data_IF_101673937043
#
_entry.id   IF_101673937043
#
_cell.length_a   1.000
_cell.length_b   1.000
_cell.length_c   1.000
_cell.angle_alpha   90.00
_cell.angle_beta   90.00
_cell.angle_gamma   90.00
#
_symmetry.space_group_name_H-M   'P 1'
#
loop_
_entity.id
_entity.type
_entity.pdbx_description
1 polymer ?
#
# COMPACT_ATOMS: atom_id res chain seq x y z
N UNK A 1 56.17 -69.82 21.76
CA UNK A 1 56.99 -69.62 22.55
C UNK A 1 57.82 -68.53 22.54
N UNK A 2 58.09 -67.35 23.55
CA UNK A 2 59.20 -66.33 23.65
C UNK A 2 58.25 -65.08 24.35
N UNK A 3 58.06 -64.88 25.03
CA UNK A 3 57.67 -63.51 26.06
C UNK A 3 58.99 -62.82 25.80
N UNK A 4 59.41 -61.14 25.18
CA UNK A 4 60.22 -60.48 26.24
C UNK A 4 59.64 -59.35 26.28
N UNK A 5 59.12 -58.88 27.74
CA UNK A 5 59.14 -57.42 28.73
C UNK A 5 59.87 -56.62 28.14
N UNK A 6 59.37 -55.45 27.49
CA UNK A 6 60.08 -54.00 27.59
C UNK A 6 59.34 -52.93 27.99
N UNK A 7 60.81 -52.55 29.30
CA UNK A 7 60.04 -51.28 30.53
C UNK A 7 60.78 -50.14 29.78
N UNK A 8 59.55 -49.02 29.87
CA UNK A 8 60.09 -48.01 29.70
C UNK A 8 59.99 -46.88 30.36
N UNK A 9 60.65 -46.04 30.82
CA UNK A 9 60.28 -45.18 32.14
C UNK A 9 59.60 -43.84 31.74
N UNK A 10 59.24 -43.65 32.46
CA UNK A 10 57.99 -42.09 32.79
C UNK A 10 59.16 -40.87 32.51
N UNK A 11 58.83 -40.42 31.95
CA UNK A 11 58.59 -38.78 31.05
C UNK A 11 57.77 -37.64 31.44
N UNK A 12 58.12 -36.76 32.41
CA UNK A 12 57.11 -35.57 32.35
C UNK A 12 57.65 -34.69 31.31
N UNK A 13 56.36 -34.63 30.19
CA UNK A 13 56.39 -33.75 29.20
C UNK A 13 55.27 -32.38 30.21
N UNK A 14 56.02 -31.30 30.29
CA UNK A 14 55.17 -29.69 30.64
C UNK A 14 54.38 -29.81 29.45
N UNK A 15 52.86 -29.77 29.82
CA UNK A 15 52.16 -28.82 28.65
C UNK A 15 52.15 -27.15 28.46
N UNK A 16 52.81 -27.13 27.49
CA UNK A 16 52.49 -25.64 27.36
C UNK A 16 51.24 -25.58 26.33
N UNK A 17 50.57 -24.60 27.49
CA UNK A 17 49.24 -24.14 27.17
C UNK A 17 49.32 -23.08 25.73
N UNK A 18 49.29 -23.17 24.85
CA UNK A 18 49.11 -22.25 23.82
C UNK A 18 47.32 -21.95 23.69
N UNK A 19 46.82 -20.54 24.60
CA UNK A 19 46.11 -20.04 24.67
C UNK A 19 46.01 -18.62 23.16
N UNK A 20 45.13 -19.39 22.77
CA UNK A 20 44.68 -18.90 21.11
C UNK A 20 43.76 -17.80 21.65
N UNK A 21 43.44 -16.93 21.73
CA UNK A 21 42.50 -15.89 21.69
C UNK A 21 41.97 -15.52 20.08
N UNK A 22 40.98 -16.39 20.09
CA UNK A 22 39.66 -16.30 19.06
C UNK A 22 39.10 -15.19 19.00
N UNK A 23 39.75 -13.92 18.34
CA UNK A 23 39.06 -12.67 18.91
C UNK A 23 37.83 -12.83 17.60
N UNK A 24 36.37 -13.51 18.07
CA UNK A 24 35.16 -13.72 17.25
C UNK A 24 34.57 -12.31 17.11
N UNK A 25 34.52 -12.01 16.01
CA UNK A 25 33.59 -11.13 15.78
C UNK A 25 32.93 -11.01 15.83
N UNK A 26 31.89 -10.39 16.81
CA UNK A 26 30.75 -10.64 16.97
C UNK A 26 30.05 -9.48 15.77
N UNK A 27 29.77 -10.44 14.82
CA UNK A 27 28.56 -9.77 13.87
C UNK A 27 27.19 -9.80 14.88
N UNK A 28 27.03 -7.83 14.92
CA UNK A 28 25.96 -7.38 15.25
C UNK A 28 24.84 -8.14 14.35
N UNK A 29 24.48 -9.33 14.07
CA UNK A 29 23.10 -9.66 13.38
C UNK A 29 22.12 -9.07 14.34
N UNK A 30 21.29 -8.23 13.93
CA UNK A 30 20.37 -7.68 14.75
C UNK A 30 19.01 -8.92 14.48
N UNK A 31 19.07 -9.57 15.77
CA UNK A 31 18.17 -10.46 15.79
C UNK A 31 16.96 -9.76 15.78
N UNK A 32 16.20 -10.84 14.83
CA UNK A 32 14.81 -10.27 14.26
C UNK A 32 13.46 -10.45 15.52
N UNK A 33 12.71 -9.84 16.24
CA UNK A 33 12.26 -10.57 17.38
C UNK A 33 10.75 -10.94 17.12
N UNK A 34 10.11 -10.34 16.10
CA UNK A 34 9.12 -11.65 15.21
C UNK A 34 8.71 -11.21 13.64
N UNK A 35 7.92 -11.84 13.62
CA UNK A 35 7.53 -11.24 12.08
C UNK A 35 6.09 -10.30 12.02
N UNK A 36 5.91 -9.15 11.68
CA UNK A 36 4.72 -8.83 11.33
C UNK A 36 4.00 -8.59 10.34
N UNK A 37 2.53 -9.38 9.95
CA UNK A 37 2.12 -9.29 8.83
C UNK A 37 1.16 -8.33 8.74
N UNK A 38 1.59 -7.87 7.40
CA UNK A 38 0.66 -6.36 7.19
C UNK A 38 0.17 -6.54 5.51
N UNK A 39 -0.98 -6.83 5.59
CA UNK A 39 -2.53 -7.55 4.80
C UNK A 39 -3.40 -6.24 4.15
N UNK A 40 -3.28 -5.96 3.08
CA UNK A 40 -4.76 -5.10 2.65
C UNK A 40 -4.39 -3.74 1.65
N UNK A 41 -4.63 -2.79 1.39
CA UNK A 41 -4.62 -2.14 0.23
C UNK A 41 -3.12 -1.96 -0.60
N UNK A 42 -3.50 -2.38 -1.73
CA UNK A 42 -2.13 -2.39 -2.78
C UNK A 42 -1.73 -0.70 -2.76
N UNK A 43 -2.41 -0.12 -2.91
CA UNK A 43 -1.83 1.22 -2.59
C UNK A 43 -1.02 1.51 -1.16
N UNK A 44 -1.44 1.37 -0.58
CA UNK A 44 -0.49 1.52 0.64
C UNK A 44 0.80 0.33 0.46
N UNK A 45 0.69 -0.35 0.44
CA UNK A 45 1.98 -1.71 -0.08
C UNK A 45 2.78 -0.95 -0.86
N UNK A 46 1.95 -0.68 -2.21
CA UNK A 46 3.21 -0.24 -3.37
C UNK A 46 3.75 1.18 -2.92
N UNK A 47 2.99 1.78 -2.93
CA UNK A 47 3.37 3.45 -2.20
C UNK A 47 4.15 4.05 -0.94
N UNK A 48 3.51 2.97 0.07
CA UNK A 48 4.16 3.40 1.37
C UNK A 48 5.37 2.06 1.99
N UNK A 49 4.30 0.78 1.91
CA UNK A 49 5.20 -0.53 3.06
C UNK A 49 6.33 -0.95 2.43
N UNK A 50 6.16 -1.30 0.76
CA UNK A 50 7.67 -1.96 -0.05
C UNK A 50 8.47 -1.27 0.06
N UNK A 51 8.51 0.11 -0.45
CA UNK A 51 9.58 0.67 -0.47
C UNK A 51 10.40 1.11 0.79
N UNK A 52 9.28 1.50 1.92
CA UNK A 52 9.90 1.69 2.74
C UNK A 52 10.27 0.15 4.31
N UNK A 53 10.04 -0.88 3.36
CA UNK A 53 10.44 -1.94 4.00
C UNK A 53 11.45 -2.01 5.21
N UNK A 54 12.71 -2.28 4.27
CA UNK A 54 14.18 -2.48 4.64
C UNK A 54 14.30 -1.12 5.48
N UNK A 55 13.73 0.11 5.85
CA UNK A 55 14.27 1.01 6.44
C UNK A 55 13.31 0.84 8.00
N UNK A 56 12.00 0.25 7.86
CA UNK A 56 11.01 -0.02 8.77
C UNK A 56 11.99 -0.89 10.02
N UNK A 57 12.06 -1.96 8.99
CA UNK A 57 13.21 -3.08 9.64
C UNK A 57 14.30 -2.98 10.51
N UNK A 58 14.86 -2.07 9.67
CA UNK A 58 16.13 -1.60 10.27
C UNK A 58 16.06 -0.87 11.80
N UNK A 59 15.05 -0.19 11.66
CA UNK A 59 14.14 1.23 12.93
C UNK A 59 13.49 -0.22 14.01
N UNK A 60 13.13 -1.14 13.62
CA UNK A 60 12.42 -1.56 14.82
C UNK A 60 12.49 -2.98 15.13
N UNK A 61 13.62 -3.79 14.57
CA UNK A 61 14.24 -4.93 14.93
C UNK A 61 13.18 -6.20 14.25
N UNK A 62 11.84 -5.68 13.72
CA UNK A 62 10.91 -6.52 13.38
C UNK A 62 11.31 -6.90 11.64
N UNK A 63 10.79 -8.05 11.44
CA UNK A 63 10.37 -8.28 9.60
C UNK A 63 8.75 -8.13 9.63
N UNK A 64 9.22 -7.43 8.21
CA UNK A 64 7.29 -7.40 7.72
C UNK A 64 7.18 -8.17 6.89
N UNK A 65 6.17 -9.09 6.61
CA UNK A 65 5.45 -9.64 5.46
C UNK A 65 4.79 -9.08 5.15
N UNK A 66 4.80 -8.28 3.87
CA UNK A 66 3.37 -7.46 3.23
C UNK A 66 2.82 -8.01 1.81
N UNK A 67 1.51 -8.39 2.40
CA UNK A 67 0.44 -8.95 1.24
C UNK A 67 -0.67 -8.09 0.85
N UNK A 68 -0.09 -7.08 -0.60
CA UNK A 68 -1.06 -6.26 -1.22
C UNK A 68 -2.61 -7.49 -1.41
N UNK A 69 -3.69 -6.64 -1.56
CA UNK A 69 -5.17 -6.98 -1.64
C UNK A 69 -6.02 -5.83 -1.77
N UNK A 70 -7.36 -5.97 -0.79
CA UNK A 70 -7.84 -5.49 -0.61
C UNK A 70 -7.79 -4.77 0.75
N UNK A 71 -8.05 -3.28 1.18
CA UNK A 71 -8.35 -3.06 2.16
C UNK A 71 -9.17 -3.22 2.86
N UNK A 72 -10.76 -4.06 2.46
CA UNK A 72 -11.44 -4.79 3.34
C UNK A 72 -11.08 -5.91 3.67
N UNK A 73 -10.51 -6.94 2.62
CA UNK A 73 -9.99 -7.98 2.80
C UNK A 73 -8.15 -7.88 4.36
N UNK A 74 -8.00 -6.97 3.95
CA UNK A 74 -7.00 -6.45 5.20
C UNK A 74 -7.41 -6.58 6.49
N UNK A 75 -8.62 -5.81 6.52
CA UNK A 75 -9.68 -5.35 8.03
C UNK A 75 -9.98 -6.90 8.17
N UNK A 76 -10.24 -7.74 7.15
CA UNK A 76 -11.06 -8.97 7.43
C UNK A 76 -9.98 -9.96 8.34
N UNK A 77 -8.64 -10.13 7.48
CA UNK A 77 -7.18 -10.63 7.87
C UNK A 77 -7.08 -10.51 9.43
N UNK A 78 -6.90 -8.94 9.43
CA UNK A 78 -6.71 -8.89 11.12
C UNK A 78 -8.03 -8.93 12.47
N UNK A 79 -9.54 -9.18 11.70
CA UNK A 79 -9.99 -9.78 12.72
C UNK A 79 -10.03 -11.12 12.76
N UNK A 80 -9.77 -11.59 11.59
CA UNK A 80 -9.20 -13.34 12.03
C UNK A 80 -7.88 -13.57 12.48
N UNK A 81 -7.20 -12.73 12.91
CA UNK A 81 -6.05 -13.19 13.58
C UNK A 81 -5.33 -13.51 12.63
N UNK A 82 -5.03 -13.48 11.08
CA UNK A 82 -4.52 -13.81 9.90
C UNK A 82 -3.21 -12.28 9.84
N UNK A 83 -3.49 -10.89 10.07
CA UNK A 83 -2.89 -9.81 9.94
C UNK A 83 -2.33 -9.49 11.67
N UNK A 84 -1.31 -8.85 11.82
CA UNK A 84 -1.14 -8.10 12.90
C UNK A 84 -1.17 -6.47 12.65
N UNK A 85 -1.32 -6.10 11.12
CA UNK A 85 -1.69 -4.72 10.78
C UNK A 85 -2.54 -4.74 9.60
N UNK A 86 -3.92 -4.06 9.46
CA UNK A 86 -4.24 -4.05 8.36
C UNK A 86 -4.02 -2.73 7.41
N UNK A 87 -3.62 -2.94 6.23
CA UNK A 87 -3.62 -1.57 5.78
C UNK A 87 -4.60 -1.24 4.77
N UNK A 88 -5.16 -0.17 4.94
CA UNK A 88 -6.67 0.70 3.99
C UNK A 88 -5.89 2.15 3.54
N UNK A 89 -6.48 2.63 2.72
CA UNK A 89 -6.34 3.40 1.68
C UNK A 89 -7.80 4.69 1.80
N UNK A 90 -8.55 4.31 2.21
CA UNK A 90 -9.53 5.14 2.63
C UNK A 90 -10.04 5.15 3.64
N UNK A 91 -11.16 5.89 4.79
CA UNK A 91 -11.33 5.80 5.87
C UNK A 91 -12.22 4.21 6.59
N UNK A 92 -11.64 4.48 7.98
CA UNK A 92 -11.63 2.91 8.41
C UNK A 92 -13.56 2.82 7.90
N UNK A 93 -14.41 3.76 8.55
CA UNK A 93 -15.56 4.14 8.71
C UNK A 93 -15.74 2.79 7.38
N UNK A 94 -15.39 3.49 6.02
CA UNK A 94 -15.81 3.30 4.72
C UNK A 94 -15.94 1.76 4.73
N UNK A 95 -14.08 1.24 4.88
CA UNK A 95 -14.44 -0.12 4.87
C UNK A 95 -14.92 -1.09 5.83
N UNK A 96 -15.43 -0.51 6.89
CA UNK A 96 -16.72 -1.26 7.87
C UNK A 96 -18.14 -0.90 7.53
N UNK A 97 -17.89 0.09 6.87
CA UNK A 97 -19.03 0.11 6.24
C UNK A 97 -19.36 -1.61 4.91
N UNK A 98 -18.29 -1.63 4.22
CA UNK A 98 -18.53 -2.76 3.06
C UNK A 98 -18.18 -4.06 3.87
N UNK A 99 -17.66 -3.95 4.67
CA UNK A 99 -17.69 -5.73 5.86
C UNK A 99 -18.93 -5.39 6.37
N UNK A 100 -19.28 -4.87 7.23
CA UNK A 100 -20.77 -4.67 7.33
C UNK A 100 -22.10 -5.32 6.88
N UNK A 101 -22.16 -5.68 5.42
CA UNK A 101 -22.59 -5.41 4.02
C UNK A 101 -22.78 -7.20 4.34
N UNK A 102 -21.45 -7.47 4.33
CA UNK A 102 -21.29 -9.36 4.41
C UNK A 102 -21.32 -9.76 5.81
N UNK A 103 -21.02 -9.35 6.77
CA UNK A 103 -20.97 -9.72 7.95
C UNK A 103 -21.28 -8.60 8.91
N UNK A 104 -22.32 -8.58 9.97
CA UNK A 104 -22.38 -7.23 10.73
C UNK A 104 -22.23 -7.11 12.41
N UNK A 105 -22.05 -9.18 12.26
CA UNK A 105 -21.57 -9.46 13.93
C UNK A 105 -20.18 -9.40 13.87
N UNK A 106 -18.90 -8.85 13.32
CA UNK A 106 -17.59 -8.79 13.15
C UNK A 106 -17.73 -7.75 14.12
N UNK A 107 -16.42 -7.63 15.17
CA UNK A 107 -16.10 -6.75 16.35
C UNK A 107 -15.82 -5.61 15.75
N UNK A 108 -16.32 -4.75 14.82
CA UNK A 108 -15.41 -3.66 14.73
C UNK A 108 -15.11 -2.38 15.20
N UNK A 109 -16.00 -2.24 16.28
CA UNK A 109 -15.80 -1.69 17.56
C UNK A 109 -14.31 -1.47 18.41
N UNK A 110 -13.52 -2.43 17.40
CA UNK A 110 -12.04 -3.06 18.54
C UNK A 110 -10.99 -2.65 17.34
N UNK A 111 -11.71 -2.34 16.23
CA UNK A 111 -10.41 -1.61 15.24
C UNK A 111 -10.01 0.08 15.30
N UNK A 112 -8.99 -0.01 15.42
CA UNK A 112 -7.73 1.60 15.45
C UNK A 112 -7.15 1.80 14.32
N UNK A 113 -7.54 2.58 13.75
CA UNK A 113 -6.86 3.52 12.98
C UNK A 113 -5.63 4.34 13.06
N UNK A 114 -4.44 4.26 12.47
CA UNK A 114 -3.04 5.03 12.65
C UNK A 114 -2.58 5.93 11.24
N UNK A 115 -2.96 7.07 10.95
CA UNK A 115 -2.61 7.68 9.59
C UNK A 115 -1.27 7.75 9.80
N UNK A 116 -0.96 7.04 8.50
CA UNK A 116 -0.10 7.44 7.88
C UNK A 116 0.67 8.93 7.17
N UNK A 117 0.40 8.72 5.99
CA UNK A 117 0.13 9.40 4.99
C UNK A 117 -0.92 10.07 3.98
N UNK A 118 -1.12 11.33 3.16
CA UNK A 118 -2.25 11.59 2.80
C UNK A 118 -1.09 11.55 1.32
N UNK A 119 -2.33 11.39 0.41
CA UNK A 119 -1.78 11.42 -1.01
C UNK A 119 -3.25 11.84 -2.13
N UNK A 120 -2.80 12.16 -3.22
CA UNK A 120 -3.87 12.69 -3.41
C UNK A 120 -4.64 11.51 -5.16
N UNK A 121 -6.02 11.26 -4.94
CA UNK A 121 -6.10 10.80 -6.41
C UNK A 121 -6.25 11.78 -7.56
N UNK A 122 -6.38 11.52 -8.78
CA UNK A 122 -6.14 12.61 -10.17
C UNK A 122 -6.80 12.37 -11.21
N UNK A 123 -7.53 12.74 -11.65
CA UNK A 123 -7.88 12.84 -13.13
C UNK A 123 -7.11 13.31 -14.49
N UNK A 124 -6.81 12.25 -14.89
CA UNK A 124 -5.81 12.33 -15.98
C UNK A 124 -6.36 12.50 -17.35
N UNK A 125 -5.96 13.38 -18.16
CA UNK A 125 -6.40 13.39 -19.05
C UNK A 125 -5.32 13.89 -20.46
N UNK A 126 -5.95 13.70 -21.69
CA UNK A 126 -4.85 13.95 -22.52
C UNK A 126 -4.51 15.35 -22.89
N UNK A 127 -3.76 14.88 -23.03
CA UNK A 127 -2.44 16.64 -23.32
C UNK A 127 -3.57 18.21 -24.28
N UNK A 128 -4.04 17.78 -25.15
CA UNK A 128 -4.82 18.44 -25.95
C UNK A 128 -6.26 18.58 -25.93
N UNK A 129 -6.53 17.87 -24.81
CA UNK A 129 -8.02 18.23 -24.45
C UNK A 129 -8.20 19.47 -24.04
N UNK A 130 -8.70 21.06 -24.19
CA UNK A 130 -8.88 22.04 -23.77
C UNK A 130 -9.67 22.29 -22.46
N UNK A 131 -10.51 21.08 -22.05
CA UNK A 131 -11.31 21.16 -20.13
C UNK A 131 -9.45 20.96 -19.87
N UNK A 132 -9.88 21.74 -18.76
CA UNK A 132 -9.05 22.07 -17.24
C UNK A 132 -9.22 21.54 -16.54
N UNK A 133 -10.69 22.30 -16.32
CA UNK A 133 -11.59 21.97 -15.19
C UNK A 133 -12.68 21.44 -14.85
N UNK A 134 -13.04 20.67 -14.30
CA UNK A 134 -14.42 20.09 -13.70
C UNK A 134 -14.75 20.34 -12.24
N UNK A 135 -16.15 20.02 -12.11
CA UNK A 135 -16.71 19.78 -10.43
C UNK A 135 -16.58 17.95 -10.50
N UNK A 136 -16.18 18.19 -9.01
CA UNK A 136 -16.54 16.70 -8.78
C UNK A 136 -18.23 15.80 -8.82
N UNK A 137 -19.33 16.75 -8.87
CA UNK A 137 -20.35 16.38 -9.40
C UNK A 137 -20.76 15.98 -10.79
N UNK A 138 -19.57 16.46 -11.71
CA UNK A 138 -19.59 16.30 -13.35
C UNK A 138 -18.95 14.68 -13.40
N UNK A 139 -17.45 15.01 -13.00
CA UNK A 139 -16.70 13.72 -12.67
C UNK A 139 -18.23 12.25 -12.19
N UNK A 140 -18.75 12.33 -11.23
CA UNK A 140 -19.96 11.61 -10.89
C UNK A 140 -20.14 10.85 -11.86
N UNK A 141 -20.79 12.08 -12.85
CA UNK A 141 -21.75 12.01 -13.56
C UNK A 141 -21.29 10.99 -15.06
N UNK A 142 -19.51 11.33 -15.15
CA UNK A 142 -18.96 10.86 -16.42
C UNK A 142 -19.24 9.28 -15.40
N UNK A 143 -18.49 8.94 -14.33
CA UNK A 143 -18.26 7.51 -14.09
C UNK A 143 -19.38 6.36 -13.59
N UNK A 144 -20.97 7.39 -13.77
CA UNK A 144 -21.87 6.32 -13.92
C UNK A 144 -22.51 6.28 -15.22
N UNK A 145 -22.03 7.49 -16.18
CA UNK A 145 -22.05 7.08 -17.79
C UNK A 145 -23.34 7.82 -17.85
N UNK A 146 -23.83 9.05 -17.50
CA UNK A 146 -24.67 9.84 -17.56
C UNK A 146 -23.81 11.05 -18.48
N UNK A 147 -22.56 11.64 -18.52
CA UNK A 147 -21.47 12.11 -19.04
C UNK A 147 -20.80 11.64 -19.98
N UNK A 148 -21.21 11.35 -20.84
CA UNK A 148 -20.28 10.64 -22.12
C UNK A 148 -19.61 11.02 -23.54
N UNK A 149 -19.83 12.57 -22.99
CA UNK A 149 -19.06 13.64 -24.38
C UNK A 149 -18.60 14.31 -23.76
N UNK A 150 -17.68 14.85 -24.14
CA UNK A 150 -16.83 15.81 -23.75
C UNK A 150 -17.56 17.43 -23.84
N UNK A 151 -18.78 17.89 -25.08
CA UNK A 151 -18.95 18.53 -25.15
C UNK A 151 -19.86 19.24 -23.49
N UNK A 152 -20.53 17.86 -23.11
CA UNK A 152 -21.57 18.48 -21.77
C UNK A 152 -20.58 19.32 -20.76
N UNK A 153 -19.17 19.41 -21.17
CA UNK A 153 -17.84 20.04 -20.12
C UNK A 153 -17.67 21.32 -20.94
N UNK A 154 -18.19 21.71 -21.93
CA UNK A 154 -17.70 22.56 -22.73
C UNK A 154 -16.40 22.44 -23.99
N UNK A 155 -16.51 20.96 -24.16
CA UNK A 155 -15.22 20.30 -24.61
C UNK A 155 -15.48 20.33 -26.20
N UNK A 156 -14.78 20.06 -26.91
CA UNK A 156 -14.87 19.23 -27.71
C UNK A 156 -16.32 18.01 -28.01
N UNK A 157 -16.77 18.07 -29.41
CA UNK A 157 -17.59 16.69 -29.57
C UNK A 157 -16.77 15.41 -30.15
N UNK A 158 -16.32 15.27 -28.58
CA UNK A 158 -15.40 13.83 -28.52
C UNK A 158 -15.85 12.73 -27.43
N UNK A 159 -15.83 11.44 -27.66
CA UNK A 159 -16.63 10.58 -26.54
C UNK A 159 -16.04 10.82 -25.35
N UNK A 160 -16.41 10.17 -24.35
CA UNK A 160 -15.83 10.03 -23.17
C UNK A 160 -15.43 8.83 -22.86
N UNK A 161 -13.66 8.34 -22.60
CA UNK A 161 -13.94 7.05 -22.23
C UNK A 161 -12.79 6.71 -21.17
N UNK A 162 -13.98 5.97 -19.73
CA UNK A 162 -13.06 6.46 -18.91
C UNK A 162 -11.50 5.49 -18.63
N UNK A 163 -10.31 5.36 -18.05
CA UNK A 163 -9.60 4.83 -18.24
C UNK A 163 -9.44 4.31 -16.58
N UNK A 164 -9.04 3.41 -15.57
CA UNK A 164 -8.92 2.71 -14.61
C UNK A 164 -8.34 1.40 -14.57
N UNK A 165 -7.90 1.39 -13.30
CA UNK A 165 -7.53 0.31 -12.81
C UNK A 165 -8.76 -0.83 -13.18
N UNK A 166 -8.55 -2.81 -12.87
CA UNK A 166 -8.97 -3.26 -12.53
C UNK A 166 -9.58 -3.16 -11.63
N UNK A 167 -10.96 -4.07 -11.21
CA UNK A 167 -11.81 -4.16 -9.47
C UNK A 167 -10.56 -4.52 -8.23
N UNK A 168 -10.68 -3.80 -7.08
CA UNK A 168 -9.68 -3.40 -6.48
C UNK A 168 -8.23 -2.65 -6.29
N UNK A 169 -8.48 -1.71 -7.15
CA UNK A 169 -7.75 -0.48 -7.06
C UNK A 169 -7.92 0.45 -6.15
N UNK A 170 -7.16 0.43 -4.86
CA UNK A 170 -7.24 1.72 -3.81
C UNK A 170 -7.69 2.99 -4.48
N UNK A 171 -6.68 3.47 -5.51
CA UNK A 171 -7.10 4.69 -5.96
C UNK A 171 -8.88 5.15 -6.78
N UNK A 172 -9.39 4.01 -7.59
CA UNK A 172 -10.47 4.07 -8.13
C UNK A 172 -11.43 3.81 -6.99
N UNK A 173 -11.30 2.60 -5.65
CA UNK A 173 -12.19 2.37 -4.76
C UNK A 173 -12.36 4.17 -3.97
N UNK A 174 -11.35 4.80 -3.55
CA UNK A 174 -11.36 5.98 -3.27
C UNK A 174 -12.31 6.81 -3.57
N UNK A 175 -11.75 6.68 -5.06
CA UNK A 175 -12.75 8.01 -5.98
C UNK A 175 -14.14 7.29 -5.53
N UNK A 176 -14.70 6.14 -6.08
CA UNK A 176 -15.99 5.76 -6.30
C UNK A 176 -16.69 6.24 -4.80
N UNK A 177 -15.69 5.62 -3.26
CA UNK A 177 -16.30 6.33 -2.30
C UNK A 177 -16.76 7.69 -2.08
N UNK A 178 -15.97 8.28 -2.34
CA UNK A 178 -15.72 9.99 -2.54
C UNK A 178 -17.00 10.63 -3.28
N UNK A 179 -17.14 9.78 -4.31
CA UNK A 179 -17.99 10.69 -5.63
C UNK A 179 -19.24 9.74 -5.46
N UNK A 180 -19.48 8.33 -5.49
CA UNK A 180 -20.76 7.66 -5.63
C UNK A 180 -21.36 7.07 -4.54
N UNK A 181 -20.32 6.81 -3.67
CA UNK A 181 -20.63 6.37 -2.28
C UNK A 181 -20.81 5.08 -1.95
N UNK A 182 -21.62 4.66 -2.19
CA UNK A 182 -21.79 2.68 -2.61
C UNK A 182 -22.63 2.31 -3.67
N UNK A 183 -22.09 2.91 -4.92
CA UNK A 183 -22.40 2.70 -6.07
C UNK A 183 -20.84 2.75 -6.39
N UNK A 184 -20.74 1.68 -7.39
CA UNK A 184 -19.66 1.98 -8.57
C UNK A 184 -19.96 2.43 -9.83
N UNK A 185 -18.85 2.65 -10.57
CA UNK A 185 -18.41 2.74 -11.41
C UNK A 185 -19.11 2.18 -12.70
N UNK A 186 -19.99 2.69 -13.70
CA UNK A 186 -20.80 2.22 -14.71
C UNK A 186 -20.81 2.72 -15.84
N UNK A 187 -19.61 3.82 -16.27
CA UNK A 187 -19.29 4.19 -17.48
C UNK A 187 -19.22 3.18 -18.52
N UNK A 188 -19.85 3.16 -19.58
CA UNK A 188 -19.89 2.61 -20.91
C UNK A 188 -18.39 2.31 -21.54
N UNK A 189 -18.07 1.06 -21.56
CA UNK A 189 -16.48 1.57 -22.57
C UNK A 189 -15.40 1.46 -22.19
N UNK A 190 -15.57 1.34 -20.59
CA UNK A 190 -14.53 1.81 -19.60
C UNK A 190 -13.18 0.67 -20.02
N UNK A 191 -11.99 1.71 -20.00
CA UNK A 191 -10.69 0.99 -20.34
C UNK A 191 -10.03 0.12 -18.70
N UNK A 192 -10.10 -1.03 -18.62
CA UNK A 192 -9.61 -2.09 -17.71
C UNK A 192 -8.14 -1.92 -17.87
N UNK A 193 -7.21 -1.55 -16.99
CA UNK A 193 -5.61 -1.67 -17.04
C UNK A 193 -5.17 -2.64 -15.80
N UNK A 194 -3.96 -2.94 -16.04
CA UNK A 194 -3.68 -3.85 -14.22
C UNK A 194 -2.80 -2.78 -13.34
N UNK A 195 -2.62 -1.76 -13.71
CA UNK A 195 -1.43 -0.83 -12.87
C UNK A 195 -1.63 0.40 -13.36
N UNK A 196 -1.98 1.93 -12.34
CA UNK A 196 -2.11 2.94 -12.18
C UNK A 196 -1.05 3.72 -13.63
N UNK A 197 -0.02 3.45 -13.71
CA UNK A 197 1.44 3.53 -14.81
C UNK A 197 0.38 3.50 -16.30
N UNK A 198 -0.28 2.50 -16.43
CA UNK A 198 -0.88 1.96 -17.44
C UNK A 198 -1.80 3.07 -18.23
N UNK A 199 -2.97 3.70 -17.21
CA UNK A 199 -4.18 4.60 -17.55
C UNK A 199 -3.06 5.47 -18.20
N UNK A 200 -1.80 6.59 -17.12
CA UNK A 200 -1.33 7.76 -18.28
C UNK A 200 -1.47 7.27 -19.59
N UNK A 201 -0.61 5.98 -19.73
CA UNK A 201 -0.01 5.76 -21.20
C UNK A 201 -1.19 5.85 -22.41
N UNK A 202 -2.71 5.03 -21.68
CA UNK A 202 -3.42 5.45 -22.45
C UNK A 202 -4.18 7.15 -22.98
N UNK A 203 -4.42 7.39 -21.73
CA UNK A 203 -5.00 8.90 -21.65
C UNK A 203 -3.66 9.40 -22.56
N UNK A 204 -2.24 9.50 -22.80
CA UNK A 204 -1.71 10.45 -24.02
C UNK A 204 -1.71 9.97 -24.84
N UNK A 205 -2.92 8.77 -25.55
CA UNK A 205 -2.88 8.37 -26.78
C UNK A 205 -4.27 8.09 -27.15
N UNK A 206 -5.34 8.48 -26.48
CA UNK A 206 -6.54 8.56 -26.68
C UNK A 206 -7.38 10.21 -26.52
N UNK A 207 -7.58 10.67 -27.44
CA UNK A 207 -7.51 11.98 -26.99
C UNK A 207 -9.33 12.32 -26.18
N UNK A 208 -10.29 11.75 -26.22
CA UNK A 208 -11.19 11.50 -25.57
C UNK A 208 -10.95 10.57 -24.11
N UNK A 209 -10.07 10.68 -23.57
CA UNK A 209 -9.79 9.36 -22.58
C UNK A 209 -10.13 10.55 -21.49
N UNK A 210 -10.46 9.77 -19.98
CA UNK A 210 -9.93 10.36 -18.49
C UNK A 210 -9.64 9.50 -17.43
N UNK A 211 -8.54 9.36 -17.22
CA UNK A 211 -7.51 7.98 -16.26
C UNK A 211 -7.64 8.58 -15.18
N UNK A 212 -8.12 7.59 -14.19
CA UNK A 212 -8.22 7.57 -12.76
C UNK A 212 -6.80 6.87 -11.90
N UNK A 213 -6.37 8.19 -11.61
CA UNK A 213 -4.65 7.57 -11.17
C UNK A 213 -3.90 8.39 -9.95
N UNK A 214 -3.26 8.18 -9.03
CA UNK A 214 -2.91 8.96 -8.53
C UNK A 214 -1.87 10.35 -9.20
N UNK A 215 -1.78 11.02 -8.21
CA UNK A 215 -1.34 12.49 -8.85
C UNK A 215 -0.21 12.49 -9.44
N UNK A 216 0.60 11.76 -8.51
CA UNK A 216 2.36 11.67 -8.71
C UNK A 216 2.27 10.82 -10.12
N UNK A 217 1.65 10.01 -10.28
CA UNK A 217 2.04 9.31 -11.58
C UNK A 217 1.61 10.28 -12.77
N UNK A 218 0.57 11.04 -12.64
CA UNK A 218 0.18 11.85 -13.71
C UNK A 218 1.10 12.57 -13.67
N UNK A 219 1.96 13.57 -12.53
CA UNK A 219 3.16 14.48 -13.00
C UNK A 219 4.23 13.99 -13.28
N UNK A 220 4.70 12.48 -13.36
CA UNK A 220 5.29 12.08 -14.05
C UNK A 220 5.29 11.45 -15.29
N UNK A 221 4.26 11.92 -16.18
CA UNK A 221 3.69 11.67 -17.25
C UNK A 221 3.67 12.80 -18.55
N UNK A 222 3.12 12.44 -19.69
CA UNK A 222 3.11 13.10 -20.76
C UNK A 222 1.34 13.71 -20.37
N UNK A 223 0.56 13.06 -19.74
CA UNK A 223 -1.14 13.16 -19.75
C UNK A 223 -1.11 14.50 -18.80
N UNK A 224 -2.38 15.48 -18.82
CA UNK A 224 -2.56 16.46 -17.93
C UNK A 224 -3.48 16.26 -16.37
N UNK A 225 -3.43 16.92 -15.49
CA UNK A 225 -4.19 16.52 -14.27
C UNK A 225 -5.98 17.63 -14.99
N UNK A 226 -6.56 17.06 -15.25
CA UNK A 226 -7.95 17.86 -15.05
C UNK A 226 -8.81 18.05 -13.39
N UNK A 227 -8.16 19.65 -13.54
CA UNK A 227 -8.29 19.90 -11.68
C UNK A 227 -9.89 19.85 -11.13
N UNK A 228 -9.96 19.35 -9.87
CA UNK A 228 -11.63 19.35 -9.52
C UNK A 228 -11.80 20.48 -8.41
N UNK A 229 -13.19 20.89 -8.32
CA UNK A 229 -13.03 22.28 -7.47
C UNK A 229 -12.78 21.85 -5.74
N UNK A 230 -12.84 20.71 -5.90
CA UNK A 230 -12.07 19.98 -4.20
C UNK A 230 -11.39 18.92 -4.48
N UNK A 231 -9.63 18.78 -4.05
CA UNK A 231 -8.90 17.46 -4.34
C UNK A 231 -9.72 16.12 -3.80
N UNK A 232 -9.32 14.90 -3.88
CA UNK A 232 -9.88 13.73 -3.72
C UNK A 232 -8.38 13.52 -3.00
N UNK A 233 -8.08 13.14 -1.93
CA UNK A 233 -7.46 12.89 -0.73
C UNK A 233 -7.45 11.56 -0.60
N UNK A 234 -6.32 10.61 -0.85
CA UNK A 234 -6.57 9.11 0.21
C UNK A 234 -5.64 9.38 1.12
N UNK A 235 -6.61 8.92 2.25
CA UNK A 235 -5.86 8.42 4.08
C UNK A 235 -5.22 6.95 3.54
N UNK A 236 -3.92 7.47 4.08
CA UNK A 236 -3.34 6.37 4.21
C UNK A 236 -3.01 5.48 5.40
N UNK A 237 -3.50 4.60 5.64
CA UNK A 237 -3.89 4.34 7.15
C UNK A 237 -3.02 2.57 7.47
N UNK A 238 -2.50 2.30 8.93
CA UNK A 238 -2.45 1.18 9.06
C UNK A 238 -3.49 1.12 10.35
N UNK A 239 -4.00 0.00 10.52
CA UNK A 239 -5.24 -0.31 11.20
C UNK A 239 -5.13 -1.69 12.52
N UNK A 240 -4.99 -1.74 13.53
CA UNK A 240 -4.57 -2.49 14.71
C UNK A 240 -6.04 -3.08 15.02
N UNK A 241 -6.08 -4.13 15.88
CA UNK A 241 -7.44 -4.85 16.83
C UNK A 241 -6.86 -4.42 18.13
N UNK A 242 -7.66 -4.01 18.88
CA UNK A 242 -7.33 -3.34 19.93
C UNK A 242 -5.86 -2.67 20.07
N UNK A 243 -5.75 -2.25 21.44
CA UNK A 243 -4.25 -1.67 21.61
C UNK A 243 -3.17 -2.14 20.53
N UNK A 244 -2.66 -1.58 20.10
CA UNK A 244 -1.37 -2.41 19.32
C UNK A 244 -0.04 -2.81 20.11
N UNK A 245 -0.13 -4.27 19.91
CA UNK A 245 1.19 -4.40 20.32
C UNK A 245 2.54 -3.63 20.29
N UNK A 246 3.93 -3.99 21.23
CA UNK A 246 4.86 -3.11 21.10
C UNK A 246 5.40 -3.20 19.63
N UNK A 247 5.41 -4.42 19.46
CA UNK A 247 5.68 -5.00 17.84
C UNK A 247 5.48 -3.51 16.83
N UNK A 248 3.82 -3.60 16.71
CA UNK A 248 2.80 -2.99 15.85
C UNK A 248 3.04 -1.12 15.95
N UNK A 249 2.87 -1.08 17.30
CA UNK A 249 3.36 0.48 17.66
C UNK A 249 4.88 0.67 17.10
N UNK A 250 5.43 -0.08 17.28
CA UNK A 250 6.85 0.58 16.47
C UNK A 250 6.95 0.59 15.42
N UNK A 251 6.17 -0.44 14.32
CA UNK A 251 6.22 -0.14 13.23
C UNK A 251 4.97 0.76 12.60
N UNK A 252 4.18 1.05 13.42
CA UNK A 252 3.48 2.38 13.39
C UNK A 252 4.38 3.51 12.96
N UNK A 253 5.14 4.05 14.06
CA UNK A 253 5.81 4.84 14.24
C UNK A 253 7.22 5.30 13.85
N UNK A 254 7.27 3.95 13.20
CA UNK A 254 8.54 4.00 11.84
C UNK A 254 7.88 4.62 10.54
N UNK A 255 6.72 3.99 9.89
CA UNK A 255 6.03 4.47 8.52
C UNK A 255 5.47 5.88 9.23
N UNK A 256 5.06 6.44 10.40
CA UNK A 256 4.69 7.35 10.24
C UNK A 256 6.00 8.85 10.47
N UNK A 257 6.95 8.17 11.01
CA UNK A 257 8.57 9.27 10.71
C UNK A 257 9.14 8.97 9.52
N UNK A 258 9.14 8.06 8.31
CA UNK A 258 9.51 8.38 7.22
C UNK A 258 8.19 9.00 6.42
N UNK A 259 7.14 8.34 6.21
CA UNK A 259 6.30 9.46 5.26
C UNK A 259 6.25 10.59 5.79
N UNK A 260 6.72 11.28 7.27
CA UNK A 260 6.84 12.39 7.11
C UNK A 260 8.10 13.35 6.98
N UNK A 261 8.91 12.86 6.80
CA UNK A 261 10.45 13.38 5.98
C UNK A 261 10.09 13.55 4.28
N UNK A 262 9.24 13.16 3.36
CA UNK A 262 8.77 12.57 2.55
C UNK A 262 8.05 13.77 1.94
N UNK A 263 7.44 15.04 2.82
CA UNK A 263 6.53 15.78 2.61
C UNK A 263 6.94 17.09 2.10
#
# INVERSE_FOLDING_TARGET
MGHIAGNFPKGKFIQLILAAIVAGAAGTGVAHSGNIVLQGSTTFATGIAQPHAGAVEAQTGHRLEIIPNKSSLGLLALLEHRAGLAMISTTLEQEVEILRRSDASLPFQRLQAFEIARTRAALAIHPDNPVRAARLHDIAKILTGEFSNWKQLGGPDLPIRVVAVREGGGVLASVEARLLGAAHMAAPDAIRVQVGTQIVKVVAQEPGAIGITQLAIVKSSSAVELVTDEPIEQILSLVSLDDPSPAARATIEAFRRIAGQGS
#
